data_IF_349193271120
#
_entry.id   IF_349193271120
#
_cell.length_a   1.000
_cell.length_b   1.000
_cell.length_c   1.000
_cell.angle_alpha   90.00
_cell.angle_beta   90.00
_cell.angle_gamma   90.00
#
_symmetry.space_group_name_H-M   'P 1'
#
loop_
_entity.id
_entity.type
_entity.pdbx_description
1 polymer ?
#
# COMPACT_ATOMS: atom_id res chain seq x y z
N UNK A 1 -12.44 -15.56 -7.81
CA UNK A 1 -11.43 -15.95 -8.55
C UNK A 1 -10.44 -16.73 -7.69
N UNK A 2 -9.44 -18.10 -8.04
CA UNK A 2 -9.09 -18.77 -7.63
C UNK A 2 -7.17 -17.88 -7.25
N UNK A 3 -6.66 -17.96 -6.01
CA UNK A 3 -5.86 -17.22 -5.52
C UNK A 3 -4.56 -17.12 -7.06
N UNK A 4 -4.20 -18.32 -7.78
CA UNK A 4 -2.83 -18.52 -8.62
C UNK A 4 -3.51 -17.86 -9.61
N UNK A 5 -4.61 -17.29 -9.48
CA UNK A 5 -5.42 -16.34 -10.92
C UNK A 5 -4.96 -14.96 -9.90
N UNK A 6 -5.53 -14.70 -9.00
CA UNK A 6 -5.69 -13.46 -8.59
C UNK A 6 -4.03 -13.00 -8.34
N UNK A 7 -3.17 -13.97 -8.27
CA UNK A 7 -1.59 -13.61 -8.17
C UNK A 7 -0.93 -12.81 -9.36
N UNK A 8 -1.67 -13.36 -10.61
CA UNK A 8 -1.23 -12.91 -11.72
C UNK A 8 -2.11 -11.41 -12.14
N UNK A 9 -3.09 -11.68 -12.16
CA UNK A 9 -4.17 -10.72 -12.73
C UNK A 9 -5.03 -9.50 -11.36
N UNK A 10 -4.44 -9.48 -10.34
CA UNK A 10 -4.80 -8.66 -9.58
C UNK A 10 -4.71 -7.21 -9.85
N UNK A 11 -5.09 -6.06 -10.30
CA UNK A 11 -4.45 -4.99 -10.31
C UNK A 11 -3.37 -4.95 -11.91
N UNK A 12 -3.56 -5.96 -12.71
CA UNK A 12 -2.72 -5.95 -13.87
C UNK A 12 -3.68 -5.56 -15.40
N UNK A 13 -4.42 -4.57 -15.22
CA UNK A 13 -5.35 -4.16 -16.04
C UNK A 13 -4.11 -3.74 -17.05
N UNK A 14 -4.47 -4.00 -18.41
CA UNK A 14 -3.45 -3.29 -19.17
C UNK A 14 -3.60 -1.78 -19.45
N UNK A 15 -2.50 -1.22 -19.73
CA UNK A 15 -2.23 -0.29 -19.95
C UNK A 15 -2.87 0.88 -20.74
N UNK A 16 -3.83 1.52 -20.48
CA UNK A 16 -4.94 2.54 -21.00
C UNK A 16 -4.26 3.11 -22.49
N UNK A 17 -3.02 3.39 -22.73
CA UNK A 17 -2.40 4.44 -23.51
C UNK A 17 -1.54 3.51 -24.28
N UNK A 18 -0.96 2.54 -24.27
CA UNK A 18 -0.39 2.10 -25.07
C UNK A 18 -0.67 0.25 -25.35
N UNK A 19 -1.38 -0.30 -24.29
CA UNK A 19 -1.96 -1.66 -24.46
C UNK A 19 -0.57 -2.43 -23.64
N UNK A 20 0.21 -2.15 -23.08
CA UNK A 20 1.18 -2.63 -22.52
C UNK A 20 0.59 -3.88 -21.29
N UNK A 21 1.04 -4.88 -21.44
CA UNK A 21 0.10 -6.13 -20.31
C UNK A 21 0.76 -6.28 -19.87
N UNK A 22 1.74 -5.42 -19.08
CA UNK A 22 2.66 -5.45 -17.60
C UNK A 22 2.85 -3.95 -17.71
N UNK A 23 2.93 -3.80 -15.70
CA UNK A 23 2.33 -2.32 -15.38
C UNK A 23 3.61 -1.36 -15.51
N UNK A 24 3.86 -0.35 -16.00
CA UNK A 24 4.76 0.35 -15.96
C UNK A 24 5.08 0.42 -14.97
N UNK A 25 6.94 0.85 -15.22
CA UNK A 25 7.39 1.23 -13.71
C UNK A 25 7.33 3.73 -14.24
N UNK A 26 6.13 3.34 -13.05
CA UNK A 26 6.14 5.00 -13.07
C UNK A 26 7.23 5.94 -12.26
N UNK A 27 7.81 5.83 -12.71
CA UNK A 27 9.35 6.78 -12.14
C UNK A 27 9.08 8.18 -12.10
N UNK A 28 8.01 8.83 -11.96
CA UNK A 28 7.86 10.17 -11.74
C UNK A 28 7.39 10.44 -10.10
N UNK A 29 7.74 12.15 -9.99
CA UNK A 29 7.51 12.34 -9.01
C UNK A 29 5.84 13.33 -8.73
N UNK A 30 5.65 13.59 -9.99
CA UNK A 30 4.19 14.49 -10.12
C UNK A 30 3.62 14.18 -11.36
N UNK A 31 2.35 14.50 -11.35
CA UNK A 31 1.45 14.25 -12.70
C UNK A 31 1.02 15.60 -13.18
N UNK A 32 0.61 15.43 -14.18
CA UNK A 32 0.08 17.05 -15.31
C UNK A 32 -0.87 17.24 -15.00
N UNK A 33 -1.77 18.45 -14.25
CA UNK A 33 -2.91 19.15 -13.73
C UNK A 33 -3.35 19.73 -14.82
N UNK A 34 -4.84 19.67 -15.45
CA UNK A 34 -5.63 20.48 -16.17
C UNK A 34 -5.86 21.69 -15.65
N UNK A 35 -5.91 21.89 -13.97
CA UNK A 35 -5.91 23.43 -13.46
C UNK A 35 -5.64 22.91 -11.90
N UNK A 36 -5.40 23.97 -10.86
CA UNK A 36 -4.81 23.96 -9.86
C UNK A 36 -5.99 23.01 -9.25
N UNK A 37 -5.72 22.22 -8.51
CA UNK A 37 -6.44 21.25 -7.34
C UNK A 37 -7.24 20.17 -8.32
N UNK A 38 -7.30 20.42 -9.96
CA UNK A 38 -8.34 19.50 -10.91
C UNK A 38 -6.90 18.24 -10.99
N UNK A 39 -7.02 17.12 -11.12
CA UNK A 39 -6.60 16.26 -11.15
C UNK A 39 -7.28 14.61 -11.39
N UNK A 40 -7.00 13.83 -12.09
CA UNK A 40 -7.94 12.99 -12.43
C UNK A 40 -7.60 11.60 -10.97
N UNK A 41 -7.01 11.01 -11.27
CA UNK A 41 -6.28 9.45 -10.20
C UNK A 41 -5.08 10.20 -9.32
N UNK A 42 -4.25 10.78 -10.19
CA UNK A 42 -3.09 11.09 -9.74
C UNK A 42 -2.25 12.62 -9.42
N UNK A 43 -2.22 12.81 -7.96
CA UNK A 43 -1.13 13.67 -8.62
C UNK A 43 0.44 13.84 -8.04
N UNK A 44 0.70 13.43 -6.79
CA UNK A 44 2.29 13.18 -6.31
C UNK A 44 2.37 11.77 -6.17
N UNK A 45 3.52 11.42 -6.24
CA UNK A 45 3.39 10.15 -6.21
C UNK A 45 4.18 8.98 -4.88
N UNK A 46 3.92 10.37 -3.96
CA UNK A 46 3.86 9.51 -1.90
C UNK A 46 2.41 9.64 -1.88
N UNK A 47 0.94 10.23 -2.43
CA UNK A 47 -0.16 10.37 -2.13
C UNK A 47 -0.26 8.71 -2.67
N UNK A 48 0.46 8.93 -4.31
CA UNK A 48 -0.45 7.48 -4.90
C UNK A 48 0.46 7.32 -6.21
N UNK A 49 0.80 6.37 -6.70
CA UNK A 49 1.49 6.07 -7.77
C UNK A 49 1.06 4.93 -8.20
N UNK A 50 0.29 5.03 -9.92
CA UNK A 50 0.11 3.66 -10.62
C UNK A 50 0.76 2.45 -9.98
N UNK A 51 2.30 2.22 -10.08
CA UNK A 51 3.07 1.21 -10.40
C UNK A 51 3.01 0.69 -8.70
N UNK A 52 2.81 1.23 -7.78
CA UNK A 52 2.24 0.83 -6.26
C UNK A 52 0.47 0.57 -6.52
N UNK A 53 -0.12 1.11 -6.72
CA UNK A 53 -1.63 1.12 -6.77
C UNK A 53 -1.75 0.35 -6.57
N UNK A 54 -1.23 -1.07 -8.19
CA UNK A 54 -1.31 -2.13 -9.12
C UNK A 54 -0.75 -2.92 -7.74
N UNK A 55 0.37 -2.67 -7.19
CA UNK A 55 0.78 -3.87 -6.19
C UNK A 55 -0.13 -3.70 -5.07
N UNK A 56 0.08 -2.85 -4.02
CA UNK A 56 -1.59 -2.68 -3.31
C UNK A 56 -2.98 -3.99 -3.57
N UNK A 57 -3.54 -2.83 -4.83
CA UNK A 57 -4.77 -3.77 -5.50
C UNK A 57 -4.23 -5.33 -5.35
N UNK A 58 -3.13 -5.64 -5.91
CA UNK A 58 -2.62 -7.52 -6.29
C UNK A 58 -2.71 -7.59 -4.65
N UNK A 59 -1.50 -7.16 -3.80
CA UNK A 59 -2.10 -8.12 -1.96
C UNK A 59 -3.52 -7.51 -1.20
N UNK A 60 -4.42 -6.44 -1.82
CA UNK A 60 -5.38 -6.44 -1.04
C UNK A 60 -6.37 -7.91 -1.25
N UNK A 61 -6.16 -7.70 -2.84
CA UNK A 61 -7.24 -9.08 -3.73
C UNK A 61 -6.57 -10.41 -2.88
N UNK A 62 -5.43 -10.94 -2.95
CA UNK A 62 -4.69 -12.01 -2.30
C UNK A 62 -5.11 -12.40 -0.46
N UNK A 63 -5.02 -11.13 0.23
CA UNK A 63 -5.64 -11.40 1.52
C UNK A 63 -7.10 -11.07 1.74
N UNK A 64 -7.82 -11.34 0.77
CA UNK A 64 -9.39 -11.65 0.84
C UNK A 64 -9.97 -10.07 0.83
N UNK A 65 -9.35 -9.08 0.93
CA UNK A 65 -9.90 -7.66 0.86
C UNK A 65 -10.91 -7.32 -0.30
N UNK A 66 -12.20 -6.76 0.41
CA UNK A 66 -13.25 -6.96 -1.17
C UNK A 66 -13.45 -5.47 -0.89
N UNK A 67 -14.28 -4.86 -1.76
CA UNK A 67 -14.69 -3.40 -1.91
C UNK A 67 -15.17 -3.04 -0.37
N UNK A 68 -15.02 -2.48 0.14
CA UNK A 68 -15.55 -1.32 1.24
C UNK A 68 -15.26 -2.03 2.61
N UNK A 69 -14.40 -3.11 2.65
CA UNK A 69 -13.84 -4.34 3.48
C UNK A 69 -12.18 -3.67 4.33
N UNK A 70 -11.92 -2.68 3.63
CA UNK A 70 -10.14 -2.50 3.76
C UNK A 70 -9.32 -2.16 1.86
N UNK A 71 -7.96 -2.62 2.76
CA UNK A 71 -6.85 -2.22 1.61
C UNK A 71 -5.48 -2.32 1.75
N UNK A 72 -5.13 -2.53 1.12
CA UNK A 72 -3.41 -2.35 1.00
C UNK A 72 -2.53 -1.62 1.41
N UNK A 73 -1.35 -0.95 1.72
CA UNK A 73 -0.59 -0.11 2.11
C UNK A 73 1.06 -0.70 1.40
N UNK A 74 1.37 0.01 1.21
CA UNK A 74 3.13 -0.14 0.78
C UNK A 74 4.11 0.57 1.09
N UNK A 75 4.90 0.23 1.96
CA UNK A 75 5.69 0.85 2.57
C UNK A 75 6.99 0.49 2.55
N UNK A 76 8.28 1.63 2.88
CA UNK A 76 9.45 1.32 2.56
C UNK A 76 9.75 0.20 3.10
N UNK A 77 9.53 -0.68 4.35
CA UNK A 77 9.83 -1.85 5.15
C UNK A 77 8.73 -2.03 5.89
N UNK A 78 8.80 -3.17 6.46
CA UNK A 78 7.97 -3.74 7.48
C UNK A 78 7.73 -3.23 8.75
N UNK A 79 9.13 -2.16 9.06
CA UNK A 79 9.38 -1.90 10.12
C UNK A 79 8.42 -0.50 9.90
N UNK A 80 8.10 0.39 8.96
CA UNK A 80 7.56 1.38 8.82
C UNK A 80 6.10 1.22 8.92
N UNK A 81 5.47 -0.06 7.80
CA UNK A 81 4.14 -0.61 8.15
C UNK A 81 3.62 -0.26 9.62
N UNK A 82 4.93 -1.28 10.54
CA UNK A 82 4.90 -1.03 11.56
C UNK A 82 4.76 -0.01 12.58
N UNK A 83 5.61 1.01 12.26
CA UNK A 83 5.57 2.75 12.57
C UNK A 83 4.13 3.16 12.46
N UNK A 84 3.30 2.56 11.05
CA UNK A 84 2.12 3.33 11.02
C UNK A 84 1.16 3.07 11.61
N UNK A 85 0.80 1.46 12.30
CA UNK A 85 0.46 1.04 13.38
C UNK A 85 0.44 2.19 14.84
N UNK A 86 1.73 2.36 14.92
CA UNK A 86 1.77 3.34 16.06
C UNK A 86 1.05 5.05 16.07
N UNK A 87 1.34 5.55 14.75
CA UNK A 87 0.21 6.68 14.57
C UNK A 87 -1.26 6.75 14.57
N UNK A 88 -1.68 5.35 14.84
CA UNK A 88 -2.93 5.16 15.18
C UNK A 88 -3.83 5.32 16.15
N UNK A 89 -2.36 5.04 17.43
CA UNK A 89 -2.68 5.29 19.07
C UNK A 89 -2.45 6.63 19.57
N UNK A 90 -2.85 6.43 20.47
CA UNK A 90 -2.56 8.02 21.13
C UNK A 90 -2.15 7.76 23.01
N UNK A 91 -1.29 8.80 23.28
CA UNK A 91 -0.90 8.34 24.62
C UNK A 91 -1.25 7.98 25.24
N UNK A 92 -1.08 6.73 26.40
CA UNK A 92 -1.81 6.43 27.57
C UNK A 92 -2.75 5.03 26.44
N UNK A 93 -2.60 4.91 25.37
CA UNK A 93 -3.12 3.26 24.94
C UNK A 93 -2.10 2.20 25.46
N UNK A 94 -2.84 1.03 25.22
CA UNK A 94 -2.53 -0.11 25.40
C UNK A 94 -2.41 -1.41 24.33
N UNK A 95 -0.94 -1.40 24.10
CA UNK A 95 -0.65 -2.47 23.40
C UNK A 95 -0.71 -4.25 23.37
N UNK A 96 -1.18 -5.01 23.07
CA UNK A 96 -0.85 -6.58 23.55
C UNK A 96 -0.15 -6.87 22.42
N UNK A 97 1.31 -7.97 22.60
CA UNK A 97 1.97 -8.36 21.53
C UNK A 97 2.28 -9.73 21.91
N UNK A 98 2.38 -10.43 21.07
CA UNK A 98 2.58 -12.08 21.00
C UNK A 98 3.92 -12.19 21.60
N UNK A 99 3.90 -13.35 22.21
CA UNK A 99 5.58 -13.66 23.40
C UNK A 99 6.46 -13.78 22.96
N UNK A 100 6.51 -14.47 21.02
CA UNK A 100 7.44 -14.38 20.30
C UNK A 100 6.97 -13.46 18.56
N UNK A 101 7.63 -12.60 18.92
CA UNK A 101 7.76 -11.47 18.12
C UNK A 101 8.94 -11.36 17.42
N UNK A 102 9.38 -10.79 15.79
CA UNK A 102 10.41 -10.66 15.23
C UNK A 102 10.76 -9.00 16.36
N UNK A 103 12.19 -9.41 16.47
CA UNK A 103 12.96 -9.03 17.41
C UNK A 103 12.42 -7.15 17.15
N UNK A 104 12.58 -6.83 16.01
CA UNK A 104 12.59 -5.39 15.22
C UNK A 104 11.36 -5.09 15.98
N UNK A 105 9.49 -5.73 16.26
CA UNK A 105 8.86 -5.55 16.86
C UNK A 105 8.46 -5.08 17.86
N UNK A 106 9.61 -6.04 18.52
CA UNK A 106 9.49 -5.81 19.78
C UNK A 106 10.32 -4.76 20.54
N UNK A 107 11.51 -4.30 19.75
CA UNK A 107 12.05 -3.33 20.08
C UNK A 107 11.38 -1.94 19.97
N UNK A 108 10.80 -2.12 18.75
CA UNK A 108 9.72 -0.79 18.47
C UNK A 108 8.88 -0.38 19.67
N UNK A 109 7.95 -1.24 19.92
CA UNK A 109 6.77 -1.28 20.76
C UNK A 109 7.25 -0.76 22.15
N UNK A 110 8.91 -1.42 22.56
CA UNK A 110 9.43 -1.40 24.02
C UNK A 110 10.15 -0.34 23.74
N UNK A 111 10.65 0.31 22.84
CA UNK A 111 11.74 1.34 23.27
C UNK A 111 11.48 2.53 21.94
N UNK A 112 11.09 2.73 21.83
CA UNK A 112 10.45 3.71 21.00
C UNK A 112 9.14 4.46 20.36
N UNK A 113 8.00 3.46 20.66
CA UNK A 113 7.20 3.86 20.92
C UNK A 113 6.25 4.39 21.47
#
# INVERSE_FOLDING_TARGET
MNFETDAIHAGQDPDPTTGSVIVPIYATSTYAQPAPGKYDVYDYSRTENPTRTAFETALATLEGVVPGNGGALSTASGMAATALLGYLLKPGDHVVLPNDAYGGTFRFWVKVA
#
